data_IF_733017728512
#
_entry.id   IF_733017728512
#
_cell.length_a   1.000
_cell.length_b   1.000
_cell.length_c   1.000
_cell.angle_alpha   90.00
_cell.angle_beta   90.00
_cell.angle_gamma   90.00
#
_symmetry.space_group_name_H-M   'P 1'
#
loop_
_entity.id
_entity.type
_entity.pdbx_description
1 polymer ?
#
# COMPACT_ATOMS: atom_id res chain seq x y z
N UNK A 1 -1.55 17.63 -21.33
CA UNK A 1 -1.22 15.83 -20.81
C UNK A 1 -2.07 15.19 -21.61
N UNK A 2 -1.50 13.97 -22.63
CA UNK A 2 -1.78 12.66 -22.86
C UNK A 2 -2.12 11.81 -21.90
N UNK A 3 -3.32 11.61 -21.46
CA UNK A 3 -3.40 10.62 -20.64
C UNK A 3 -3.61 9.39 -21.14
N UNK A 4 -2.29 8.98 -20.69
CA UNK A 4 -1.84 7.12 -20.67
C UNK A 4 -3.21 6.51 -20.50
N UNK A 5 -3.98 5.60 -21.53
CA UNK A 5 -5.30 4.82 -20.72
C UNK A 5 -4.82 3.88 -21.19
N UNK A 6 -4.67 3.30 -19.48
CA UNK A 6 -4.09 2.16 -19.04
C UNK A 6 -5.18 1.19 -19.20
N UNK A 7 -4.95 0.37 -20.67
CA UNK A 7 -6.01 -0.61 -21.27
C UNK A 7 -6.53 -1.35 -19.71
N UNK A 8 -7.09 -1.68 -20.01
CA UNK A 8 -8.18 -2.45 -18.80
C UNK A 8 -7.39 -3.58 -18.35
N UNK A 9 -6.61 -4.07 -17.53
CA UNK A 9 -6.67 -5.24 -17.17
C UNK A 9 -7.20 -6.81 -17.27
N UNK A 10 -6.20 -7.58 -17.91
CA UNK A 10 -7.15 -8.18 -18.31
C UNK A 10 -8.30 -9.74 -17.17
N UNK A 11 -9.46 -9.99 -17.41
CA UNK A 11 -10.03 -10.48 -16.86
C UNK A 11 -9.44 -11.10 -15.15
N UNK A 12 -8.74 -11.88 -15.94
CA UNK A 12 -8.23 -12.70 -14.47
C UNK A 12 -7.11 -12.35 -13.66
N UNK A 13 -6.55 -11.11 -14.30
CA UNK A 13 -5.43 -10.60 -13.54
C UNK A 13 -6.78 -9.52 -12.59
N UNK A 14 -7.59 -8.67 -13.04
CA UNK A 14 -8.71 -8.05 -12.03
C UNK A 14 -9.01 -8.82 -11.10
N UNK A 15 -9.37 -10.05 -11.23
CA UNK A 15 -10.00 -11.02 -10.44
C UNK A 15 -8.91 -11.53 -9.14
N UNK A 16 -7.66 -11.78 -9.79
CA UNK A 16 -6.26 -11.92 -8.73
C UNK A 16 -6.60 -11.09 -7.73
N UNK A 17 -6.09 -9.95 -8.41
CA UNK A 17 -6.02 -8.36 -7.69
C UNK A 17 -7.42 -7.69 -6.56
N UNK A 18 -8.75 -8.13 -7.09
CA UNK A 18 -9.37 -8.27 -6.32
C UNK A 18 -9.27 -9.49 -4.89
N UNK A 19 -9.20 -10.61 -5.17
CA UNK A 19 -9.15 -11.49 -4.09
C UNK A 19 -8.02 -11.21 -3.10
N UNK A 20 -6.61 -10.88 -3.59
CA UNK A 20 -5.28 -10.56 -3.10
C UNK A 20 -5.82 -9.52 -2.14
N UNK A 21 -6.61 -7.73 -2.65
CA UNK A 21 -6.83 -7.30 -1.87
C UNK A 21 -8.22 -7.39 -1.06
N UNK A 22 -8.85 -8.20 -1.21
CA UNK A 22 -10.13 -8.33 -0.31
C UNK A 22 -9.90 -9.20 0.56
N UNK A 23 -8.43 -10.18 0.47
CA UNK A 23 -7.79 -10.96 1.41
C UNK A 23 -6.94 -10.45 2.46
N UNK A 24 -6.24 -9.07 1.95
CA UNK A 24 -5.38 -8.26 2.55
C UNK A 24 -6.36 -7.62 3.59
N UNK A 25 -6.98 -6.81 3.23
CA UNK A 25 -7.84 -5.61 3.77
C UNK A 25 -9.19 -6.46 4.61
N UNK A 26 -9.45 -7.64 4.88
CA UNK A 26 -10.25 -8.21 5.93
C UNK A 26 -8.50 -8.58 7.23
N UNK A 27 -7.23 -8.00 6.97
CA UNK A 27 -6.67 -8.13 7.93
C UNK A 27 -6.21 -6.81 8.51
N UNK A 28 -6.15 -5.59 7.44
CA UNK A 28 -5.45 -4.35 7.65
C UNK A 28 -6.46 -3.49 7.37
N UNK A 29 -7.58 -3.73 6.93
CA UNK A 29 -8.60 -2.22 6.15
C UNK A 29 -9.54 -1.69 7.24
N UNK A 30 -9.41 -2.48 8.76
CA UNK A 30 -9.96 -1.96 9.34
C UNK A 30 -8.76 -1.17 10.70
N UNK A 31 -7.83 -1.25 10.49
CA UNK A 31 -6.87 -0.36 11.12
C UNK A 31 -7.12 1.04 11.61
N UNK A 32 -7.84 2.01 10.84
CA UNK A 32 -8.54 3.49 10.98
C UNK A 32 -9.20 3.43 12.08
N UNK A 33 -10.41 2.81 11.73
CA UNK A 33 -11.34 2.22 13.23
C UNK A 33 -10.99 2.33 14.32
N UNK A 34 -10.53 0.87 13.89
CA UNK A 34 -10.14 0.09 15.69
C UNK A 34 -8.71 0.32 15.99
N UNK A 35 -7.72 1.14 15.85
CA UNK A 35 -6.41 1.47 15.87
C UNK A 35 -5.94 2.98 16.26
N UNK A 36 -6.25 3.49 14.92
CA UNK A 36 -5.77 5.21 14.94
C UNK A 36 -7.00 5.97 15.67
N UNK A 37 -8.49 5.66 15.01
CA UNK A 37 -9.22 6.40 15.53
C UNK A 37 -9.37 6.44 17.36
N UNK A 38 -9.89 5.63 17.75
CA UNK A 38 -9.36 5.18 19.24
C UNK A 38 -7.73 5.68 19.79
N UNK A 39 -6.68 5.81 19.41
CA UNK A 39 -5.73 6.58 19.51
C UNK A 39 -6.36 8.54 19.49
N UNK A 40 -6.78 8.80 18.06
CA UNK A 40 -7.34 10.24 17.80
C UNK A 40 -8.20 10.59 18.91
N UNK A 41 -8.74 10.09 19.29
CA UNK A 41 -9.88 10.38 20.49
C UNK A 41 -9.13 10.31 21.56
N UNK A 42 -8.43 10.01 22.04
CA UNK A 42 -7.20 10.24 23.27
C UNK A 42 -6.26 11.14 23.10
N UNK A 43 -5.73 11.48 22.27
CA UNK A 43 -5.00 12.64 21.71
C UNK A 43 -5.80 14.22 21.47
N UNK A 44 -6.67 13.99 21.17
CA UNK A 44 -7.03 15.06 20.90
C UNK A 44 -8.19 15.84 21.60
N UNK A 45 -7.94 17.13 21.84
CA UNK A 45 -8.43 18.15 22.78
C UNK A 45 -10.05 18.29 22.15
N UNK A 46 -10.37 17.95 21.02
CA UNK A 46 -11.89 18.15 20.53
C UNK A 46 -12.08 16.81 19.67
N UNK A 47 -13.06 16.16 20.61
CA UNK A 47 -13.26 15.34 20.53
C UNK A 47 -14.74 15.06 19.57
N UNK A 48 -15.50 16.04 19.91
CA UNK A 48 -16.91 16.30 19.32
C UNK A 48 -16.57 16.59 17.30
N UNK A 49 -14.83 17.46 17.45
CA UNK A 49 -14.60 17.75 15.95
C UNK A 49 -14.38 15.95 15.04
N UNK A 50 -13.51 15.40 16.09
CA UNK A 50 -12.71 14.54 16.07
C UNK A 50 -14.08 13.26 15.38
N UNK A 51 -15.27 12.90 16.04
CA UNK A 51 -16.43 12.28 15.46
C UNK A 51 -17.18 12.90 14.37
N UNK A 52 -17.10 14.23 14.17
CA UNK A 52 -17.88 14.69 13.46
C UNK A 52 -17.15 14.54 11.85
N UNK A 53 -16.08 14.68 11.87
CA UNK A 53 -15.14 14.36 10.98
C UNK A 53 -15.09 12.35 10.61
N UNK A 54 -15.12 11.51 11.62
CA UNK A 54 -15.16 10.87 11.00
C UNK A 54 -16.28 9.90 10.82
N UNK A 55 -17.36 10.92 11.03
CA UNK A 55 -18.27 10.56 10.48
C UNK A 55 -18.77 10.96 8.84
N UNK A 56 -18.19 12.45 8.40
CA UNK A 56 -18.21 12.55 7.28
C UNK A 56 -17.15 11.80 6.57
N UNK A 57 -16.28 11.34 6.78
CA UNK A 57 -15.17 10.18 5.84
C UNK A 57 -16.20 8.88 5.87
N UNK A 58 -16.93 8.61 6.86
CA UNK A 58 -17.26 7.18 7.12
C UNK A 58 -18.65 7.29 5.96
N UNK A 59 -19.12 8.76 5.81
CA UNK A 59 -20.29 8.88 5.14
C UNK A 59 -20.35 8.36 3.67
N UNK A 60 -18.84 9.31 3.09
CA UNK A 60 -18.28 8.37 1.43
C UNK A 60 -18.23 7.07 1.04
N UNK A 61 -18.13 5.90 2.45
CA UNK A 61 -18.50 4.74 2.20
C UNK A 61 -18.87 4.20 1.15
N UNK A 62 -18.90 3.93 -0.55
CA UNK A 62 -19.81 3.24 -1.14
C UNK A 62 -19.99 2.00 -0.57
N UNK A 63 -21.53 1.77 -0.79
CA UNK A 63 -22.42 0.15 -0.75
C UNK A 63 -21.56 -0.71 -1.50
N UNK A 64 -21.66 -2.00 -1.91
CA UNK A 64 -21.38 -2.88 -3.15
C UNK A 64 -22.39 -3.27 -3.70
N UNK A 65 -22.53 -2.95 -4.91
CA UNK A 65 -23.25 -2.82 -6.50
C UNK A 65 -23.44 -4.50 -6.55
N UNK A 66 -25.03 -4.73 -6.58
CA UNK A 66 -24.93 -6.29 -7.29
C UNK A 66 -24.39 -6.86 -7.96
N UNK A 67 -23.98 -5.72 -9.30
CA UNK A 67 -23.33 -6.36 -10.52
C UNK A 67 -22.05 -5.55 -10.35
N UNK A 68 -21.10 -5.36 -9.39
CA UNK A 68 -19.86 -5.00 -9.17
C UNK A 68 -18.67 -5.97 -10.22
N UNK A 69 -17.82 -5.19 -10.93
CA UNK A 69 -16.94 -6.12 -11.56
C UNK A 69 -15.64 -5.60 -10.40
N UNK A 70 -15.05 -6.79 -10.70
CA UNK A 70 -13.97 -7.11 -9.79
C UNK A 70 -12.93 -6.00 -9.94
N UNK A 71 -12.40 -4.57 -11.14
CA UNK A 71 -12.00 -3.96 -10.92
C UNK A 71 -12.65 -2.60 -10.22
N UNK A 72 -13.70 -2.92 -9.92
CA UNK A 72 -14.81 -1.79 -9.57
C UNK A 72 -14.46 -2.13 -7.93
N UNK A 73 -14.84 -3.49 -7.64
CA UNK A 73 -14.72 -3.81 -6.17
C UNK A 73 -13.53 -3.36 -5.53
N UNK A 74 -12.55 -3.78 -6.38
CA UNK A 74 -11.05 -3.44 -6.05
C UNK A 74 -10.82 -1.86 -5.64
N UNK A 75 -11.08 -1.61 -6.54
CA UNK A 75 -11.37 0.66 -6.53
C UNK A 75 -11.98 1.01 -5.48
N UNK A 76 -13.38 0.68 -4.99
CA UNK A 76 -14.02 0.69 -4.16
C UNK A 76 -13.42 0.47 -2.62
N UNK A 77 -13.03 -0.82 -2.51
CA UNK A 77 -12.59 -1.56 -0.99
C UNK A 77 -11.08 -1.00 -1.14
N UNK A 78 -10.03 -0.50 -2.03
CA UNK A 78 -8.85 -0.23 -1.32
C UNK A 78 -9.09 0.86 -1.20
N UNK A 79 -9.67 2.14 -2.22
CA UNK A 79 -9.98 3.48 -2.36
C UNK A 79 -10.52 3.37 -0.87
N UNK A 80 -11.49 3.22 -0.22
CA UNK A 80 -12.34 3.65 0.99
C UNK A 80 -10.74 3.46 2.04
N UNK A 81 -10.51 2.24 2.18
CA UNK A 81 -9.25 2.50 3.06
C UNK A 81 -8.42 2.95 2.97
N UNK A 82 -7.87 3.67 1.88
CA UNK A 82 -6.49 4.83 1.75
C UNK A 82 -7.41 5.78 2.14
N UNK A 83 -8.60 6.23 1.84
CA UNK A 83 -8.93 7.43 1.79
C UNK A 83 -9.52 7.73 3.39
N UNK A 84 -9.64 6.36 4.35
CA UNK A 84 -10.09 6.41 5.76
C UNK A 84 -8.62 6.56 6.55
N UNK A 85 -7.77 6.18 6.06
CA UNK A 85 -5.91 6.24 6.56
C UNK A 85 -5.42 7.31 6.52
N UNK A 86 -5.61 7.75 5.05
CA UNK A 86 -5.15 9.57 4.70
C UNK A 86 -6.08 10.21 6.25
N UNK A 87 -7.04 10.17 6.35
CA UNK A 87 -7.91 11.36 6.92
C UNK A 87 -7.20 11.22 8.52
N UNK A 88 -7.40 9.85 8.56
CA UNK A 88 -6.91 9.56 10.32
C UNK A 88 -5.58 9.67 10.52
N UNK A 89 -4.65 9.49 9.75
CA UNK A 89 -3.34 10.10 9.80
C UNK A 89 -3.24 11.35 9.70
N UNK A 90 -3.60 12.42 8.91
CA UNK A 90 -3.51 13.85 9.13
C UNK A 90 -4.14 14.48 9.62
N UNK A 91 -5.09 13.47 10.68
CA UNK A 91 -5.79 14.72 11.77
C UNK A 91 -4.32 13.90 13.35
N UNK A 92 -4.10 12.91 12.82
CA UNK A 92 -3.11 12.86 14.12
C UNK A 92 -2.25 13.60 13.96
N UNK A 93 -1.62 13.84 12.79
CA UNK A 93 -0.38 14.83 12.94
C UNK A 93 -0.75 16.13 13.48
N UNK A 94 -2.05 16.19 13.20
CA UNK A 94 -2.47 17.94 14.31
C UNK A 94 -1.22 17.74 15.64
N UNK A 95 -1.41 16.72 16.36
CA UNK A 95 -1.84 17.12 17.25
C UNK A 95 -0.20 15.76 18.30
N UNK A 96 0.03 15.10 16.96
CA UNK A 96 1.75 14.43 17.16
C UNK A 96 2.86 14.56 16.41
N UNK A 97 3.62 14.26 16.85
CA UNK A 97 4.91 14.79 15.66
C UNK A 97 4.85 13.51 14.45
N UNK A 98 5.84 13.86 13.64
CA UNK A 98 5.49 12.85 12.64
C UNK A 98 6.14 11.51 12.55
N UNK A 99 7.31 11.70 13.65
CA UNK A 99 7.78 10.55 13.83
C UNK A 99 7.17 9.44 14.18
N UNK A 100 6.43 10.00 15.64
CA UNK A 100 5.41 9.03 16.10
C UNK A 100 4.34 8.51 15.84
N UNK A 101 3.40 9.15 14.61
CA UNK A 101 2.93 8.98 14.06
C UNK A 101 3.11 7.76 12.56
N UNK A 102 4.13 8.13 12.16
CA UNK A 102 4.71 7.11 11.79
C UNK A 102 5.08 5.93 11.89
N UNK A 103 5.68 5.91 12.75
CA UNK A 103 5.80 4.91 13.89
C UNK A 103 4.95 3.90 13.94
N UNK A 104 3.76 4.48 14.67
CA UNK A 104 2.24 4.30 14.93
C UNK A 104 2.04 3.77 13.73
N UNK A 105 1.58 4.28 13.00
CA UNK A 105 1.17 3.59 11.53
C UNK A 105 1.51 2.71 11.14
N UNK A 106 2.94 2.71 10.94
CA UNK A 106 3.81 1.87 10.13
C UNK A 106 4.22 0.56 10.96
N UNK A 107 3.86 0.81 11.83
CA UNK A 107 3.94 -0.79 12.72
C UNK A 107 2.67 -1.57 12.77
N UNK A 108 1.66 -0.98 12.81
CA UNK A 108 0.22 -1.41 12.96
C UNK A 108 0.00 -2.00 11.89
N UNK A 109 -0.10 -1.66 10.20
CA UNK A 109 0.03 -1.74 9.03
C UNK A 109 1.50 -3.40 9.10
N UNK A 110 2.43 -2.85 9.27
CA UNK A 110 3.74 -3.71 9.05
C UNK A 110 3.30 -4.89 10.20
N UNK A 111 2.64 -5.02 11.09
CA UNK A 111 2.52 -6.01 11.97
C UNK A 111 0.83 -6.89 11.48
N UNK A 112 0.27 -6.28 10.82
CA UNK A 112 -0.87 -6.86 10.13
C UNK A 112 -0.86 -7.45 9.05
N UNK A 113 0.32 -6.59 8.12
CA UNK A 113 0.92 -7.55 6.67
C UNK A 113 1.82 -8.67 6.81
N UNK A 114 2.75 -8.63 8.01
CA UNK A 114 3.24 -9.82 8.24
C UNK A 114 2.48 -11.04 8.78
N UNK A 115 1.70 -10.50 9.88
CA UNK A 115 0.60 -12.30 9.83
C UNK A 115 -0.37 -12.55 8.48
N UNK A 116 -0.81 -11.57 7.71
CA UNK A 116 -1.22 -11.64 6.81
C UNK A 116 -0.50 -12.59 5.69
N UNK A 117 0.97 -11.98 5.71
CA UNK A 117 1.89 -12.70 4.98
C UNK A 117 2.68 -13.76 5.34
N UNK A 118 2.71 -14.22 6.66
CA UNK A 118 3.08 -15.77 7.40
C UNK A 118 3.22 -17.08 6.71
N UNK A 119 2.20 -17.12 5.73
CA UNK A 119 2.36 -18.69 5.00
C UNK A 119 3.21 -18.08 3.51
N UNK A 120 3.67 -16.92 2.89
CA UNK A 120 4.30 -16.05 1.70
C UNK A 120 5.63 -16.26 2.41
N UNK A 121 5.74 -15.96 3.52
CA UNK A 121 7.14 -15.47 4.41
C UNK A 121 8.73 -16.79 4.18
N UNK A 122 8.19 -18.29 4.04
CA UNK A 122 9.12 -19.13 3.97
C UNK A 122 9.33 -19.19 2.35
N UNK A 123 8.32 -18.51 0.96
CA UNK A 123 8.89 -18.61 0.02
C UNK A 123 9.81 -17.33 -0.47
N UNK A 124 9.46 -16.06 0.55
CA UNK A 124 10.77 -14.98 0.14
C UNK A 124 11.99 -15.72 1.19
N UNK A 125 12.11 -16.14 1.76
CA UNK A 125 13.16 -16.79 2.24
C UNK A 125 14.03 -17.93 1.93
N UNK A 126 13.38 -18.59 0.37
CA UNK A 126 13.77 -19.46 -0.91
C UNK A 126 14.61 -18.24 -1.95
N UNK A 127 14.19 -16.83 -1.64
CA UNK A 127 14.46 -16.14 -3.02
C UNK A 127 16.43 -15.90 -2.67
N UNK A 128 16.55 -15.99 -1.65
CA UNK A 128 18.04 -16.00 -0.83
C UNK A 128 18.71 -16.86 -2.27
N UNK A 129 18.37 -18.58 -1.94
CA UNK A 129 18.81 -19.40 -3.28
C UNK A 129 18.94 -19.80 -4.47
N UNK A 130 18.12 -18.41 -4.95
CA UNK A 130 17.88 -18.44 -6.21
C UNK A 130 18.90 -18.10 -7.08
N UNK A 131 19.61 -19.08 -8.10
CA UNK A 131 20.76 -18.75 -9.06
C UNK A 131 20.42 -17.17 -9.59
N UNK A 132 21.65 -16.43 -9.83
CA UNK A 132 21.86 -15.11 -10.40
C UNK A 132 21.08 -15.04 -11.55
N UNK A 133 21.38 -16.02 -12.85
CA UNK A 133 20.52 -16.09 -14.02
C UNK A 133 19.06 -16.23 -13.60
N UNK A 134 18.73 -16.57 -12.68
CA UNK A 134 16.90 -16.85 -12.43
C UNK A 134 16.91 -15.49 -11.52
N UNK A 135 17.31 -14.87 -10.70
CA UNK A 135 16.70 -14.08 -9.94
C UNK A 135 15.78 -12.45 -10.05
N UNK A 136 16.35 -12.26 -11.68
CA UNK A 136 15.26 -11.12 -12.03
C UNK A 136 14.06 -11.99 -12.45
N UNK A 137 14.27 -12.74 -13.45
CA UNK A 137 12.78 -13.59 -13.42
C UNK A 137 11.84 -13.63 -12.44
N UNK A 138 12.55 -14.31 -11.60
CA UNK A 138 11.89 -14.92 -10.01
C UNK A 138 11.01 -13.79 -9.63
N UNK A 139 12.04 -12.38 -9.58
CA UNK A 139 11.80 -11.26 -8.83
C UNK A 139 10.72 -10.24 -10.05
N UNK A 140 11.11 -10.35 -10.92
CA UNK A 140 9.49 -9.81 -12.04
C UNK A 140 8.54 -10.41 -11.68
N UNK A 141 8.37 -11.91 -11.29
CA UNK A 141 7.20 -12.80 -10.96
C UNK A 141 6.46 -12.40 -9.80
N UNK A 142 7.49 -11.76 -8.75
CA UNK A 142 7.16 -11.67 -7.32
C UNK A 142 6.17 -10.54 -7.14
N UNK A 143 6.97 -9.47 -8.06
CA UNK A 143 6.57 -7.84 -8.11
C UNK A 143 5.48 -7.99 -9.07
N UNK A 144 5.07 -8.71 -10.02
CA UNK A 144 4.04 -8.72 -10.82
C UNK A 144 2.61 -8.96 -10.11
N UNK A 145 3.08 -9.65 -8.81
CA UNK A 145 2.06 -10.37 -8.01
C UNK A 145 1.93 -8.94 -6.64
N UNK A 146 2.20 -7.83 -6.84
CA UNK A 146 1.61 -6.60 -5.53
C UNK A 146 0.96 -6.09 -6.99
N UNK A 147 0.89 -6.22 -7.88
CA UNK A 147 -0.20 -5.03 -8.74
C UNK A 147 -1.42 -4.57 -8.23
N UNK A 148 -2.29 -5.68 -7.48
CA UNK A 148 -2.93 -5.14 -6.67
C UNK A 148 -3.22 -4.21 -6.07
N UNK A 149 -2.17 -4.09 -5.47
CA UNK A 149 -1.73 -3.11 -3.72
C UNK A 149 -1.30 -1.87 -4.46
N UNK A 150 -0.39 -1.93 -5.89
CA UNK A 150 0.39 -0.69 -6.09
C UNK A 150 -0.10 -0.18 -7.61
N UNK A 151 -1.05 -0.82 -8.41
CA UNK A 151 -1.01 -1.01 -9.97
C UNK A 151 -0.07 -1.25 -10.63
N UNK A 152 -0.44 -0.75 -11.88
CA UNK A 152 0.92 -1.07 -13.23
C UNK A 152 2.72 -1.17 -12.26
N UNK A 153 3.22 -2.13 -12.68
CA UNK A 153 4.42 -1.91 -11.92
C UNK A 153 5.53 -2.87 -13.23
N UNK A 154 6.48 -2.24 -13.42
CA UNK A 154 7.56 -2.75 -14.57
C UNK A 154 8.85 -2.43 -14.32
N UNK A 155 9.64 -3.43 -14.59
CA UNK A 155 11.42 -3.23 -14.59
C UNK A 155 11.90 -2.20 -15.90
N UNK A 156 12.43 -0.91 -15.24
CA UNK A 156 13.33 -0.27 -15.89
C UNK A 156 14.61 -0.35 -15.95
N UNK A 157 14.85 -1.04 -14.86
CA UNK A 157 16.78 -1.45 -15.33
C UNK A 157 17.29 -2.41 -13.81
N UNK A 158 18.32 -2.21 -14.07
CA UNK A 158 19.30 -2.91 -12.88
C UNK A 158 20.31 -1.59 -12.38
N UNK A 159 20.62 -1.37 -11.61
CA UNK A 159 21.35 -0.65 -10.82
C UNK A 159 22.89 -1.63 -11.03
N UNK A 160 23.98 -0.71 -10.79
CA UNK A 160 25.35 -1.27 -10.76
C UNK A 160 25.52 -2.30 -9.72
N UNK A 161 25.28 -2.55 -8.52
CA UNK A 161 25.24 -3.41 -7.77
C UNK A 161 24.22 -4.86 -7.84
N UNK A 162 23.28 -4.49 -8.76
CA UNK A 162 22.74 -6.22 -9.46
C UNK A 162 21.36 -5.61 -8.52
N UNK A 163 21.02 -4.06 -7.77
CA UNK A 163 19.33 -4.33 -7.65
C UNK A 163 18.84 -3.92 -8.99
N UNK A 164 17.43 -4.43 -9.06
CA UNK A 164 16.66 -4.40 -10.12
C UNK A 164 15.53 -3.09 -9.43
N UNK A 165 15.52 -2.28 -10.35
CA UNK A 165 14.50 -1.05 -10.32
C UNK A 165 13.02 -1.43 -11.29
N UNK A 166 12.06 -0.92 -10.42
CA UNK A 166 10.92 -0.66 -11.15
C UNK A 166 10.38 0.64 -10.69
N UNK A 167 9.42 0.89 -11.74
CA UNK A 167 8.83 1.73 -11.52
C UNK A 167 7.42 1.44 -12.00
N UNK A 168 6.27 2.01 -10.67
CA UNK A 168 5.19 2.72 -10.22
C UNK A 168 4.70 3.78 -11.32
N UNK A 169 4.28 3.70 -12.83
CA UNK A 169 3.96 5.44 -13.23
C UNK A 169 2.63 5.87 -12.38
N UNK A 170 1.61 4.75 -12.20
CA UNK A 170 0.36 5.85 -11.23
C UNK A 170 0.22 4.60 -10.60
N UNK A 171 0.83 5.51 -8.94
CA UNK A 171 0.37 4.46 -7.62
C UNK A 171 -1.40 4.45 -7.06
N UNK A 172 -1.31 3.38 -7.27
CA UNK A 172 -2.53 2.91 -6.69
C UNK A 172 -3.49 3.64 -5.51
N UNK A 173 -2.33 3.55 -5.09
CA UNK A 173 -2.40 4.18 -3.41
C UNK A 173 -2.85 5.99 -3.13
N UNK A 174 -2.93 6.92 -4.82
CA UNK A 174 -2.88 8.00 -4.97
C UNK A 174 -4.29 7.66 -6.12
N UNK A 175 -4.19 6.97 -6.79
CA UNK A 175 -5.46 6.90 -7.85
C UNK A 175 -6.68 6.59 -7.78
N UNK A 176 -6.69 5.45 -6.59
CA UNK A 176 -7.74 5.15 -6.38
C UNK A 176 -8.47 5.24 -5.56
N UNK A 177 -7.98 6.06 -4.39
CA UNK A 177 -8.76 7.65 -3.60
C UNK A 177 -9.81 8.51 -4.67
N UNK A 178 -9.47 8.95 -5.57
CA UNK A 178 -9.69 9.51 -6.25
C UNK A 178 -10.21 10.85 -5.56
N UNK A 179 -9.34 11.64 -4.85
CA UNK A 179 -9.83 12.92 -4.01
C UNK A 179 -8.03 13.74 -4.72
N UNK A 180 -8.18 14.88 -4.41
CA UNK A 180 -7.36 15.68 -4.35
C UNK A 180 -6.94 16.48 -3.01
N UNK A 181 -5.71 16.70 -2.27
CA UNK A 181 -4.64 16.45 -2.52
C UNK A 181 -4.25 14.55 -3.02
N UNK A 182 -2.90 14.64 -3.66
CA UNK A 182 -2.33 13.20 -3.22
C UNK A 182 -2.32 12.89 -1.93
N UNK A 183 -2.01 11.32 -1.51
CA UNK A 183 -2.45 11.10 0.21
C UNK A 183 -1.25 10.60 0.52
N UNK A 184 -0.45 11.50 0.42
CA UNK A 184 1.11 11.57 0.98
C UNK A 184 1.16 10.94 2.24
N UNK A 185 0.34 10.82 3.42
CA UNK A 185 0.95 10.26 5.05
C UNK A 185 0.28 9.06 4.37
N UNK A 186 -0.59 8.51 3.89
CA UNK A 186 -0.77 6.91 3.71
C UNK A 186 -0.04 6.24 2.78
N UNK A 187 0.96 6.87 1.63
CA UNK A 187 2.09 6.99 0.46
C UNK A 187 3.41 6.60 1.70
N UNK A 188 3.43 7.42 2.35
CA UNK A 188 5.01 7.17 3.14
C UNK A 188 4.83 6.81 4.58
N UNK A 189 3.57 6.51 5.42
CA UNK A 189 3.74 5.93 6.49
C UNK A 189 3.03 4.12 6.37
N UNK A 190 1.72 4.40 5.80
CA UNK A 190 0.80 3.47 5.15
C UNK A 190 1.06 2.32 4.19
N UNK A 191 2.09 2.59 3.17
CA UNK A 191 2.64 1.94 2.27
C UNK A 191 4.11 1.78 2.59
N UNK A 192 4.61 3.08 2.17
CA UNK A 192 6.27 2.76 2.31
C UNK A 192 6.94 2.41 3.24
N UNK A 193 6.90 2.83 4.65
CA UNK A 193 7.61 2.54 5.68
C UNK A 193 6.70 1.55 6.02
N UNK A 194 5.50 1.29 6.43
CA UNK A 194 4.90 -0.29 6.42
C UNK A 194 5.76 -1.48 5.68
N UNK A 195 5.63 -1.64 4.39
CA UNK A 195 6.03 -2.48 2.93
C UNK A 195 7.70 -2.84 3.78
N UNK A 196 8.63 -1.48 3.74
CA UNK A 196 9.67 -1.68 4.02
C UNK A 196 9.91 -2.02 5.51
N UNK A 197 9.56 -1.87 6.57
CA UNK A 197 8.99 -2.48 8.03
C UNK A 197 9.57 -4.20 7.49
N UNK A 198 8.05 -4.54 6.61
CA UNK A 198 7.73 -6.25 6.26
C UNK A 198 9.53 -6.55 5.56
N UNK A 199 9.63 -5.46 4.78
CA UNK A 199 10.97 -6.18 3.51
C UNK A 199 11.94 -5.29 3.83
N UNK A 200 12.52 -5.64 5.08
CA UNK A 200 13.88 -4.44 5.59
C UNK A 200 14.84 -4.64 4.97
N UNK A 201 16.11 -3.91 5.06
CA UNK A 201 17.00 -3.91 4.23
C UNK A 201 18.21 -5.33 4.64
N UNK A 202 17.43 -5.77 6.17
CA UNK A 202 18.68 -7.14 6.75
C UNK A 202 18.02 -8.19 5.98
N UNK A 203 17.10 -8.14 5.18
CA UNK A 203 15.83 -9.19 4.98
C UNK A 203 15.61 -10.43 3.73
N UNK A 204 15.04 -11.38 3.87
CA UNK A 204 15.42 -11.82 2.88
C UNK A 204 15.21 -11.60 1.04
N UNK A 205 14.29 -10.54 1.11
CA UNK A 205 14.20 -10.03 0.12
C UNK A 205 13.87 -8.32 0.18
N UNK A 206 14.89 -7.54 0.62
CA UNK A 206 14.94 -5.75 0.91
C UNK A 206 14.48 -5.42 -0.50
N UNK A 207 13.33 -4.63 0.59
CA UNK A 207 12.37 -3.78 -0.50
C UNK A 207 12.94 -2.06 -0.15
N UNK A 208 12.96 -1.22 -1.45
CA UNK A 208 12.94 0.04 -1.27
C UNK A 208 12.02 0.72 -1.98
N UNK A 209 11.02 1.83 -1.47
CA UNK A 209 10.36 2.05 -2.01
C UNK A 209 10.46 4.10 -1.84
N UNK A 210 10.37 4.53 -3.12
CA UNK A 210 10.74 6.44 -3.44
C UNK A 210 9.56 6.66 -3.90
N UNK A 211 8.43 7.07 -3.30
CA UNK A 211 7.63 7.83 -3.82
C UNK A 211 7.92 9.35 -4.48
N UNK A 212 7.70 9.94 -5.86
CA UNK A 212 8.15 10.61 -6.59
C UNK A 212 6.79 11.68 -5.88
N UNK A 213 6.68 12.26 -4.87
CA UNK A 213 5.31 13.26 -4.25
C UNK A 213 6.10 15.53 -4.77
N UNK A 214 4.87 16.04 -4.91
CA UNK A 214 3.37 15.69 -4.81
C UNK A 214 3.07 14.89 -5.99
N UNK A 215 3.92 14.16 -7.24
CA UNK A 215 3.59 13.44 -8.06
C UNK A 215 2.56 11.94 -7.80
N UNK A 216 2.47 10.84 -8.93
CA UNK A 216 1.81 9.77 -8.07
C UNK A 216 2.39 8.53 -8.53
N UNK A 217 3.58 8.40 -9.28
CA UNK A 217 4.79 7.56 -9.58
C UNK A 217 5.52 7.12 -7.85
N UNK A 218 6.19 5.83 -8.00
CA UNK A 218 7.00 5.32 -7.02
C UNK A 218 7.85 4.92 -7.45
N UNK A 219 9.08 4.57 -7.40
CA UNK A 219 10.04 3.88 -7.70
C UNK A 219 10.55 2.40 -6.47
N UNK A 220 10.39 1.46 -6.95
CA UNK A 220 10.72 0.21 -6.32
C UNK A 220 12.07 -0.48 -6.86
N UNK A 221 12.51 -0.17 -5.65
CA UNK A 221 14.18 -0.99 -5.75
C UNK A 221 14.10 -2.40 -4.85
N UNK A 222 14.33 -3.45 -5.56
CA UNK A 222 14.45 -4.85 -4.77
C UNK A 222 16.08 -5.13 -5.09
N UNK A 223 16.78 -5.33 -3.65
CA UNK A 223 18.00 -5.33 -3.43
C UNK A 223 18.05 -6.92 -3.53
N UNK A 224 19.03 -7.68 -3.71
CA UNK A 224 19.39 -8.70 -3.23
C UNK A 224 19.60 -9.23 -2.07
N UNK A 225 19.22 -9.93 -1.64
CA UNK A 225 19.53 -10.65 0.34
C UNK A 225 21.05 -11.15 0.05
N UNK A 226 22.18 -10.42 1.03
CA UNK A 226 22.79 -11.19 1.29
C UNK A 226 23.22 -12.42 2.06
#
# INVERSE_FOLDING_TARGET
MQGTTTRPAPLPVALRDELLTHSMLKRVGDLPETVFLPVLRLVSDDRAAVEAGWAAVAASRRRRGLLESPRSSWERQYGQFVRELEWVVGELLRDLPFESVSELVSDAISGRLRRWLRFLLPAFKAVKIVPRRWYAPVMDLGVSMSTFLVGPIHRTGTDPDGTLVYEIPECAMHVVAKTTPTQDNSCLMGCKAACEKVFHAEGPMPLEFDPHLPGLSCTLRVRRAH
#
